data_IF_241807068026
#
_entry.id   IF_241807068026
#
_cell.length_a   1.000
_cell.length_b   1.000
_cell.length_c   1.000
_cell.angle_alpha   90.00
_cell.angle_beta   90.00
_cell.angle_gamma   90.00
#
_symmetry.space_group_name_H-M   'P 1'
#
loop_
_entity.id
_entity.type
_entity.pdbx_description
1 polymer ?
#
# COMPACT_ATOMS: atom_id res chain seq x y z
N UNK A 1 -1.56 -8.91 -0.64
CA UNK A 1 -0.12 -8.22 -0.07
C UNK A 1 1.08 -8.03 -1.09
N UNK A 2 1.62 -6.94 -1.88
CA UNK A 2 2.40 -6.98 -2.12
C UNK A 2 4.05 -6.33 -2.02
N UNK A 3 4.96 -7.29 -2.10
CA UNK A 3 6.10 -7.31 -1.53
C UNK A 3 6.13 -8.08 0.27
N UNK A 4 5.35 -8.99 0.63
CA UNK A 4 4.95 -9.72 1.70
C UNK A 4 6.06 -9.60 2.79
N UNK A 5 7.41 -9.94 2.38
CA UNK A 5 8.46 -10.24 3.12
C UNK A 5 8.14 -11.31 4.05
N UNK A 6 8.31 -11.09 5.75
CA UNK A 6 8.17 -12.31 6.14
C UNK A 6 6.30 -12.92 6.35
N UNK A 7 5.22 -12.05 5.67
CA UNK A 7 4.15 -12.46 5.64
C UNK A 7 3.01 -11.94 7.10
N UNK A 8 3.42 -10.96 7.91
CA UNK A 8 3.19 -10.76 9.12
C UNK A 8 2.12 -9.78 9.14
N UNK A 9 1.91 -9.01 8.29
CA UNK A 9 0.44 -8.69 7.15
C UNK A 9 -0.42 -9.34 7.14
N UNK A 10 -0.07 -10.10 5.84
CA UNK A 10 -1.22 -11.10 5.21
C UNK A 10 -1.57 -11.98 6.67
N UNK A 11 -0.66 -12.39 7.72
CA UNK A 11 -0.96 -13.30 9.09
C UNK A 11 -1.96 -11.94 9.60
N UNK A 12 -1.81 -11.46 9.99
CA UNK A 12 -2.87 -10.30 11.01
C UNK A 12 -3.54 -10.09 10.37
N UNK A 13 -4.01 -9.83 9.00
CA UNK A 13 -5.66 -9.59 8.42
C UNK A 13 -6.22 -10.84 8.31
N UNK A 14 -6.13 -12.32 8.30
CA UNK A 14 -6.67 -13.47 8.88
C UNK A 14 -7.08 -13.83 10.17
N UNK A 15 -5.66 -13.92 10.75
CA UNK A 15 -5.91 -13.37 12.36
C UNK A 15 -7.17 -12.38 13.13
N UNK A 16 -6.90 -11.24 12.70
CA UNK A 16 -8.27 -10.69 13.05
C UNK A 16 -9.77 -10.42 12.52
N UNK A 17 -9.32 -11.62 11.06
CA UNK A 17 -10.48 -11.77 10.54
C UNK A 17 -11.61 -10.85 9.42
N UNK A 18 -10.24 -9.77 9.02
CA UNK A 18 -10.22 -8.62 8.40
C UNK A 18 -10.74 -9.22 6.40
N UNK A 19 -10.24 -10.57 6.58
CA UNK A 19 -10.59 -11.19 5.20
C UNK A 19 -10.56 -12.65 5.42
N UNK A 20 -11.22 -13.56 4.41
CA UNK A 20 -11.02 -15.00 4.87
C UNK A 20 -9.68 -15.64 4.01
N UNK A 21 -9.31 -14.63 3.09
CA UNK A 21 -8.30 -15.62 2.45
C UNK A 21 -6.78 -13.85 1.89
N UNK A 22 -5.92 -14.22 1.88
CA UNK A 22 -5.17 -12.88 1.04
C UNK A 22 -3.79 -14.16 -0.36
N UNK A 23 -3.75 -13.31 -1.02
CA UNK A 23 -2.83 -14.03 -1.66
C UNK A 23 -1.66 -12.50 -0.89
N UNK A 24 -0.84 -13.22 -1.24
CA UNK A 24 0.65 -12.67 -0.74
C UNK A 24 2.07 -13.12 -1.59
N UNK A 25 2.55 -11.62 -2.30
CA UNK A 25 3.63 -12.27 -3.10
C UNK A 25 4.71 -11.64 -2.82
N UNK A 26 5.82 -12.17 -3.25
CA UNK A 26 7.05 -11.36 -3.43
C UNK A 26 7.85 -11.45 -4.56
N UNK A 27 9.04 -10.61 -5.03
CA UNK A 27 9.83 -10.73 -5.96
C UNK A 27 10.75 -12.12 -6.08
N UNK A 28 10.85 -12.21 -4.65
CA UNK A 28 12.13 -13.44 -4.16
C UNK A 28 11.41 -14.40 -3.77
N UNK A 29 12.06 -15.60 -3.94
CA UNK A 29 11.84 -17.07 -2.95
C UNK A 29 11.68 -17.07 -1.74
N UNK A 30 13.21 -16.29 -1.12
CA UNK A 30 13.42 -16.43 0.42
C UNK A 30 12.13 -15.97 0.86
N UNK A 31 11.96 -14.55 1.19
CA UNK A 31 10.85 -13.71 1.32
C UNK A 31 9.50 -15.21 1.83
N UNK A 32 8.93 -15.38 0.77
CA UNK A 32 7.63 -16.17 0.47
C UNK A 32 8.02 -17.63 1.56
N UNK A 33 9.59 -18.41 1.27
CA UNK A 33 9.37 -19.58 2.61
C UNK A 33 9.37 -18.86 3.90
N UNK A 34 9.88 -17.53 4.11
CA UNK A 34 9.58 -17.13 5.45
C UNK A 34 7.98 -16.74 5.42
N UNK A 35 7.43 -16.40 4.41
CA UNK A 35 5.83 -16.03 5.00
C UNK A 35 4.84 -17.76 4.93
N UNK A 36 5.84 -18.63 4.61
CA UNK A 36 5.02 -19.75 4.63
C UNK A 36 5.14 -20.56 6.16
N UNK A 37 6.04 -20.22 6.78
CA UNK A 37 6.51 -20.51 8.17
C UNK A 37 5.82 -19.36 9.33
N UNK A 38 6.06 -18.45 8.53
CA UNK A 38 4.89 -17.29 9.60
C UNK A 38 3.27 -17.71 9.88
N UNK A 39 2.50 -18.39 8.37
CA UNK A 39 1.58 -18.33 8.22
C UNK A 39 1.68 -19.97 8.88
N UNK A 40 2.07 -21.12 9.10
CA UNK A 40 2.46 -22.41 9.76
C UNK A 40 2.31 -22.08 11.25
N UNK A 41 3.27 -21.25 11.57
CA UNK A 41 3.50 -21.16 13.14
C UNK A 41 2.01 -20.15 13.74
N UNK A 42 1.23 -19.75 12.89
CA UNK A 42 0.30 -19.01 13.78
C UNK A 42 -1.56 -20.01 12.61
N UNK A 43 -1.55 -21.04 12.19
CA UNK A 43 -2.03 -21.39 11.77
C UNK A 43 -3.20 -20.87 10.87
N UNK A 44 -2.86 -20.36 9.99
CA UNK A 44 -3.60 -19.78 8.93
C UNK A 44 -2.52 -20.27 7.29
N UNK A 45 -1.86 -21.46 7.37
CA UNK A 45 -1.82 -21.61 5.88
C UNK A 45 -2.74 -22.12 4.58
N UNK A 46 -3.82 -22.29 5.50
CA UNK A 46 -4.59 -22.80 4.50
C UNK A 46 -5.69 -21.90 3.70
N UNK A 47 -5.51 -20.51 4.42
CA UNK A 47 -5.84 -19.45 4.06
C UNK A 47 -4.66 -18.41 3.03
N UNK A 48 -3.87 -18.72 3.10
CA UNK A 48 -2.54 -17.93 2.18
C UNK A 48 -2.41 -18.43 1.25
N UNK A 49 -2.25 -17.68 -0.33
CA UNK A 49 -1.52 -18.24 -1.22
C UNK A 49 -0.73 -17.58 -1.27
N UNK A 50 0.62 -17.61 -1.04
CA UNK A 50 2.07 -17.29 -2.10
C UNK A 50 2.20 -17.70 -3.03
N UNK A 51 2.59 -16.56 -4.07
CA UNK A 51 2.94 -16.39 -5.38
C UNK A 51 4.24 -15.78 -5.17
N UNK A 52 5.75 -15.78 -6.56
CA UNK A 52 6.18 -15.48 -6.85
C UNK A 52 6.03 -14.16 -7.45
N UNK A 53 6.12 -13.34 -7.62
CA UNK A 53 5.73 -12.31 -8.58
C UNK A 53 6.45 -10.91 -8.20
N UNK A 54 6.81 -10.48 -10.05
CA UNK A 54 6.94 -9.25 -9.54
C UNK A 54 5.91 -8.05 -9.71
N UNK A 55 5.98 -7.43 -8.44
CA UNK A 55 4.77 -6.88 -8.21
C UNK A 55 3.60 -7.33 -8.48
N UNK A 56 2.45 -6.90 -9.29
CA UNK A 56 1.42 -7.70 -9.48
C UNK A 56 1.27 -8.48 -10.83
N UNK A 57 2.53 -8.94 -11.42
CA UNK A 57 2.09 -9.59 -12.95
C UNK A 57 1.79 -10.67 -13.00
N UNK A 58 2.07 -11.76 -11.68
CA UNK A 58 1.39 -12.92 -11.85
C UNK A 58 0.47 -13.11 -10.74
N UNK A 59 -0.43 -12.05 -10.03
CA UNK A 59 -1.57 -12.32 -9.61
C UNK A 59 -2.87 -11.90 -10.44
N UNK A 60 -3.95 -13.23 -10.19
CA UNK A 60 -4.69 -13.20 -11.03
C UNK A 60 -6.11 -12.04 -10.87
N UNK A 61 -6.13 -11.25 -11.48
CA UNK A 61 -7.46 -9.95 -11.63
C UNK A 61 -8.39 -10.67 -9.97
N UNK A 62 -8.92 -11.80 -10.16
CA UNK A 62 -10.08 -12.29 -9.65
C UNK A 62 -9.57 -12.45 -7.99
N UNK A 63 -8.13 -12.58 -7.88
CA UNK A 63 -7.56 -12.62 -6.64
C UNK A 63 -6.91 -11.31 -5.80
N UNK A 64 -7.50 -9.97 -6.44
CA UNK A 64 -7.29 -8.17 -6.17
C UNK A 64 -7.92 -7.75 -6.12
N UNK A 65 -9.23 -8.13 -4.94
CA UNK A 65 -10.22 -6.97 -5.13
C UNK A 65 -9.42 -6.12 -3.94
N UNK A 66 -9.07 -6.40 -2.71
CA UNK A 66 -8.05 -4.97 -2.12
C UNK A 66 -6.36 -5.31 -1.96
N UNK A 67 -5.88 -4.10 -2.83
CA UNK A 67 -4.57 -4.63 -3.00
C UNK A 67 -3.97 -3.68 -2.47
N UNK A 68 -2.69 -4.27 -1.11
CA UNK A 68 -1.95 -3.48 -0.66
C UNK A 68 -0.49 -3.66 -0.48
N UNK A 69 0.32 -2.31 -0.70
CA UNK A 69 1.25 -2.26 -1.11
C UNK A 69 2.58 -1.75 0.20
N UNK A 70 3.06 -1.98 0.77
CA UNK A 70 3.46 -1.34 2.03
C UNK A 70 5.05 -1.82 1.82
N UNK A 71 5.92 -0.75 2.36
CA UNK A 71 7.55 -0.36 2.59
C UNK A 71 8.44 -0.19 1.43
N UNK A 72 7.66 0.01 0.22
CA UNK A 72 8.38 0.61 -1.31
C UNK A 72 8.39 2.39 -1.04
N UNK A 73 8.91 2.06 -2.02
CA UNK A 73 9.38 3.62 -2.71
C UNK A 73 8.04 4.24 -3.50
N UNK A 74 7.99 5.48 -3.22
CA UNK A 74 6.53 5.67 -4.35
C UNK A 74 7.14 5.96 -5.87
N UNK A 75 8.02 5.47 -6.60
CA UNK A 75 7.87 5.35 -7.67
C UNK A 75 7.91 3.97 -8.10
N UNK A 76 8.31 3.05 -7.23
CA UNK A 76 8.28 1.68 -7.33
C UNK A 76 6.66 1.24 -7.14
N UNK A 77 6.28 1.77 -6.02
CA UNK A 77 4.67 1.64 -6.18
C UNK A 77 4.18 2.26 -7.07
N UNK A 78 4.33 3.68 -8.06
CA UNK A 78 3.87 4.13 -8.78
C UNK A 78 3.98 2.96 -10.21
N UNK A 79 4.95 2.43 -10.26
CA UNK A 79 5.43 1.48 -11.74
C UNK A 79 4.43 0.24 -11.19
N UNK A 80 4.29 -0.50 -10.55
CA UNK A 80 3.93 -1.59 -9.85
C UNK A 80 2.34 -1.44 -10.64
N UNK A 81 2.20 -0.10 -10.17
CA UNK A 81 0.44 0.07 -10.69
C UNK A 81 0.29 0.34 -11.92
N UNK A 82 1.67 0.97 -12.64
CA UNK A 82 1.10 1.59 -14.36
C UNK A 82 1.33 0.34 -15.15
N UNK A 83 1.76 -1.07 -14.61
CA UNK A 83 2.13 -2.15 -15.36
C UNK A 83 0.93 -2.86 -14.89
N UNK A 84 -0.60 -2.49 -14.10
CA UNK A 84 -1.24 -3.80 -13.82
C UNK A 84 -2.22 -2.84 -14.20
N UNK A 85 -2.90 -3.05 -15.34
CA UNK A 85 -4.30 -2.64 -15.98
C UNK A 85 -5.49 -2.52 -15.20
N UNK A 86 -5.75 -3.89 -14.82
CA UNK A 86 -7.06 -4.37 -13.55
C UNK A 86 -7.23 -3.51 -12.22
N UNK A 87 -5.55 -2.95 -11.89
CA UNK A 87 -5.86 -1.58 -10.88
C UNK A 87 -7.02 -0.41 -10.97
N UNK A 88 -7.33 -0.48 -12.61
CA UNK A 88 -7.98 0.77 -13.10
C UNK A 88 -9.78 0.30 -12.92
N UNK A 89 -9.68 -0.86 -12.20
CA UNK A 89 -11.21 -1.06 -12.36
C UNK A 89 -11.72 -0.18 -10.82
N UNK A 90 -13.08 0.28 -10.72
CA UNK A 90 -13.88 1.47 -9.70
C UNK A 90 -14.49 0.63 -8.44
N UNK A 91 -13.70 -0.67 -8.89
CA UNK A 91 -14.40 -1.85 -7.40
C UNK A 91 -13.31 -2.32 -6.61
N UNK A 92 -11.99 -1.72 -7.12
CA UNK A 92 -11.05 -1.78 -6.42
C UNK A 92 -10.15 -1.13 -5.34
N UNK A 93 -10.06 -1.58 -4.13
CA UNK A 93 -9.23 -0.67 -3.11
C UNK A 93 -7.73 -0.56 -3.27
N UNK A 94 -6.82 0.26 -3.12
CA UNK A 94 -5.83 0.57 -3.10
C UNK A 94 -5.54 1.11 -1.96
N UNK A 95 -4.61 0.47 -0.57
CA UNK A 95 -3.75 0.81 0.34
C UNK A 95 -2.39 0.83 0.17
N UNK A 96 -1.99 2.16 0.05
CA UNK A 96 -0.71 2.25 0.11
C UNK A 96 0.01 2.72 0.66
N UNK A 97 1.45 2.29 1.43
CA UNK A 97 2.61 2.89 2.66
C UNK A 97 3.44 2.90 1.50
N UNK A 98 3.98 4.38 1.10
CA UNK A 98 5.50 5.13 0.37
C UNK A 98 6.05 5.28 1.64
N UNK A 99 7.41 4.72 1.84
CA UNK A 99 8.33 5.17 2.69
C UNK A 99 9.73 6.29 1.86
N UNK A 100 9.52 6.33 0.30
CA UNK A 100 10.13 7.33 0.39
C UNK A 100 9.14 8.02 -1.52
N UNK A 101 9.60 9.43 -1.47
CA UNK A 101 8.95 9.91 -2.62
C UNK A 101 7.44 9.79 -2.76
N UNK A 102 7.16 10.39 -2.02
CA UNK A 102 5.25 10.72 -1.35
C UNK A 102 4.48 11.94 -2.23
N UNK A 103 5.27 12.97 -2.39
CA UNK A 103 4.47 13.73 -3.67
C UNK A 103 4.96 12.98 -4.83
N UNK A 104 5.94 12.42 -4.96
CA UNK A 104 5.46 11.84 -6.71
C UNK A 104 4.77 10.99 -6.73
N UNK A 105 4.54 10.12 -5.44
CA UNK A 105 2.96 9.21 -5.66
C UNK A 105 1.98 9.74 -6.05
N UNK A 106 1.57 11.07 -4.72
CA UNK A 106 0.27 11.87 -5.15
C UNK A 106 0.20 12.08 -6.50
N UNK A 107 1.49 12.83 -7.04
CA UNK A 107 1.23 13.63 -8.65
C UNK A 107 0.47 12.30 -9.20
N UNK A 108 0.98 11.21 -9.58
CA UNK A 108 1.07 10.13 -9.91
C UNK A 108 -0.49 9.63 -10.36
N UNK A 109 -1.02 9.12 -8.75
CA UNK A 109 -2.14 8.93 -8.78
C UNK A 109 -3.40 9.54 -9.26
N UNK A 110 -3.09 10.98 -8.82
CA UNK A 110 -4.08 12.09 -9.17
C UNK A 110 -3.93 11.86 -10.77
N UNK A 111 -3.02 12.05 -11.35
CA UNK A 111 -2.63 12.24 -12.95
C UNK A 111 -3.32 11.45 -13.89
N UNK A 112 -3.13 10.33 -12.95
CA UNK A 112 -3.24 8.94 -13.44
C UNK A 112 -4.98 8.22 -13.61
N UNK A 113 -5.65 8.97 -12.60
CA UNK A 113 -7.41 8.94 -12.57
C UNK A 113 -7.53 8.22 -11.15
N UNK A 114 -6.51 8.08 -10.68
CA UNK A 114 -7.05 7.56 -9.26
C UNK A 114 -7.09 8.98 -7.66
N UNK A 115 -8.16 8.60 -7.10
CA UNK A 115 -8.18 9.59 -6.44
C UNK A 115 -7.84 8.52 -4.91
N UNK A 116 -7.25 9.89 -3.78
CA UNK A 116 -6.81 9.73 -2.57
C UNK A 116 -8.00 9.50 -1.63
N UNK A 117 -8.66 8.81 -1.00
CA UNK A 117 -9.77 8.48 -0.65
C UNK A 117 -9.52 8.99 0.80
N UNK A 118 -8.69 8.39 1.58
CA UNK A 118 -8.23 9.14 2.89
C UNK A 118 -6.47 9.00 2.68
N UNK A 119 -5.98 9.58 4.20
CA UNK A 119 -4.84 9.50 4.26
C UNK A 119 -4.81 9.58 5.89
N UNK A 120 -4.07 8.89 6.18
CA UNK A 120 -3.81 8.88 8.01
C UNK A 120 -1.93 8.63 8.20
N UNK A 121 -1.91 8.99 9.14
CA UNK A 121 -0.64 8.58 9.98
C UNK A 121 -0.30 7.62 10.92
N UNK A 122 0.66 6.91 10.99
CA UNK A 122 0.82 5.89 12.31
C UNK A 122 2.44 6.12 12.61
N UNK A 123 2.67 5.75 14.15
CA UNK A 123 3.88 6.12 14.55
C UNK A 123 4.80 4.81 14.43
N UNK A 124 5.84 4.02 14.15
CA UNK A 124 6.45 2.78 15.05
C UNK A 124 7.34 3.74 15.27
N UNK A 125 7.86 3.38 16.76
CA UNK A 125 9.42 3.88 17.48
C UNK A 125 9.63 5.27 16.98
N UNK A 126 10.35 5.44 16.26
CA UNK A 126 10.82 7.03 16.06
C UNK A 126 10.90 7.29 14.32
N UNK A 127 9.91 6.60 13.91
CA UNK A 127 9.32 6.59 11.98
C UNK A 127 7.84 6.98 11.91
N UNK A 128 7.53 7.99 11.32
CA UNK A 128 6.18 8.61 11.21
C UNK A 128 6.10 7.83 9.87
N UNK A 129 4.64 7.25 9.61
CA UNK A 129 4.57 6.66 7.99
C UNK A 129 3.25 7.45 7.50
N UNK A 130 2.77 7.66 6.68
CA UNK A 130 1.37 7.80 5.61
C UNK A 130 1.19 6.56 4.92
N UNK A 131 0.01 6.10 4.75
CA UNK A 131 -1.24 5.26 4.62
C UNK A 131 -2.02 5.91 4.03
N UNK A 132 -2.12 5.44 2.09
CA UNK A 132 -3.15 6.11 1.65
C UNK A 132 -4.11 5.09 1.37
N UNK A 133 -5.38 5.30 1.17
CA UNK A 133 -6.35 4.50 0.85
C UNK A 133 -6.98 5.52 -0.39
N UNK A 134 -6.64 4.64 -1.72
CA UNK A 134 -7.10 4.76 -2.78
C UNK A 134 -8.09 4.51 -3.91
N UNK A 135 -8.93 4.66 -4.94
CA UNK A 135 -9.30 4.52 -5.60
C UNK A 135 -9.05 4.58 -6.48
N UNK A 136 -9.83 3.86 -8.07
CA UNK A 136 -9.60 4.43 -9.23
C UNK A 136 -11.09 5.15 -10.03
N UNK A 137 -10.98 6.35 -9.94
CA UNK A 137 -11.68 6.93 -10.61
C UNK A 137 -12.71 7.02 -11.82
N UNK A 138 -11.40 7.27 -12.88
CA UNK A 138 -10.97 7.77 -14.30
C UNK A 138 -10.61 9.77 -14.30
N UNK A 139 -11.07 10.29 -13.27
CA UNK A 139 -10.94 11.33 -13.30
C UNK A 139 -9.17 12.05 -13.27
N UNK A 140 -9.01 11.78 -14.03
CA UNK A 140 -7.59 12.24 -14.02
C UNK A 140 -7.36 14.38 -13.75
N UNK A 141 -6.29 14.69 -12.20
CA UNK A 141 -6.19 15.80 -12.60
C UNK A 141 -4.36 16.29 -11.99
N UNK A 142 -4.32 17.85 -11.97
CA UNK A 142 -2.71 18.14 -11.49
C UNK A 142 -3.04 18.48 -10.14
N UNK A 143 -2.45 18.54 -9.33
CA UNK A 143 -2.64 19.17 -7.98
C UNK A 143 -1.02 19.87 -7.93
N UNK A 144 -1.39 21.21 -7.06
CA UNK A 144 -0.65 21.36 -6.72
C UNK A 144 0.82 21.43 -5.68
N UNK A 145 1.93 21.91 -5.78
CA UNK A 145 3.02 21.70 -4.28
C UNK A 145 2.32 21.18 -3.13
N UNK A 146 1.54 21.97 -2.68
CA UNK A 146 1.05 22.11 -1.29
C UNK A 146 -0.02 20.79 -0.98
N UNK A 147 -0.89 20.65 -2.35
CA UNK A 147 -1.02 19.12 -2.36
C UNK A 147 -0.02 17.86 -2.19
N UNK A 148 0.69 17.50 -2.78
CA UNK A 148 2.19 17.09 -3.35
C UNK A 148 2.69 16.71 -1.99
N UNK A 149 3.16 17.51 -1.27
CA UNK A 149 4.03 17.31 0.09
C UNK A 149 2.97 17.16 1.15
N UNK A 150 1.68 17.82 1.18
CA UNK A 150 0.87 17.60 2.00
C UNK A 150 -0.38 16.38 2.27
N UNK A 151 -0.91 16.26 1.04
CA UNK A 151 -2.09 15.04 1.20
C UNK A 151 -3.32 15.79 2.12
N UNK A 152 -3.72 15.01 2.24
CA UNK A 152 -5.27 15.20 3.22
C UNK A 152 -4.87 14.78 4.64
N UNK A 153 -3.18 14.77 5.22
CA UNK A 153 -2.90 14.97 6.22
C UNK A 153 -3.26 16.13 7.17
N UNK A 154 -3.23 17.21 6.52
CA UNK A 154 -4.17 18.60 7.38
C UNK A 154 -5.38 18.40 7.97
N UNK A 155 -6.57 17.40 7.11
CA UNK A 155 -7.76 17.15 7.49
C UNK A 155 -7.56 15.80 8.43
N UNK A 156 -6.67 15.07 9.13
CA UNK A 156 -6.74 13.90 10.38
C UNK A 156 -6.43 14.74 11.14
N UNK A 157 -6.40 14.59 12.13
CA UNK A 157 -6.55 15.32 13.26
C UNK A 157 -5.43 13.95 14.50
N UNK A 158 -5.23 13.35 14.35
CA UNK A 158 -4.05 12.50 15.23
C UNK A 158 -3.11 13.10 15.78
N UNK A 159 -2.13 12.72 16.46
CA UNK A 159 -1.20 13.55 16.99
C UNK A 159 0.33 13.06 15.90
N UNK A 160 -0.28 11.39 15.88
CA UNK A 160 0.83 11.11 14.31
C UNK A 160 0.77 12.12 13.14
N UNK A 161 -0.34 12.42 12.66
CA UNK A 161 -0.59 13.42 11.22
C UNK A 161 0.19 14.62 12.00
N UNK A 162 -0.11 15.27 13.05
CA UNK A 162 0.64 16.60 13.21
C UNK A 162 2.09 16.34 13.70
N UNK A 163 2.94 15.31 13.81
CA UNK A 163 4.06 14.70 13.92
C UNK A 163 4.21 14.92 12.57
N UNK A 164 3.96 13.96 11.81
CA UNK A 164 4.14 13.72 10.10
C UNK A 164 4.45 15.27 9.49
N UNK A 165 3.19 16.00 9.50
CA UNK A 165 3.26 17.18 9.24
C UNK A 165 4.59 18.54 9.40
N UNK A 166 5.05 18.43 11.15
CA UNK A 166 5.97 18.75 11.47
C UNK A 166 7.38 18.53 11.05
N UNK A 167 7.57 17.09 10.59
CA UNK A 167 8.82 16.54 10.20
C UNK A 167 8.93 16.78 8.83
N UNK A 168 7.57 17.13 7.55
CA UNK A 168 7.73 17.51 6.51
C UNK A 168 8.49 18.93 6.23
N UNK A 169 7.84 19.95 7.32
CA UNK A 169 7.52 21.36 7.11
C UNK A 169 9.18 21.39 7.60
N UNK A 170 10.30 20.64 8.55
CA UNK A 170 11.99 20.69 8.68
C UNK A 170 12.39 20.07 7.61
N UNK A 171 11.78 19.53 6.50
CA UNK A 171 12.37 18.85 5.02
C UNK A 171 12.34 20.34 4.14
N UNK A 172 11.07 20.60 3.93
CA UNK A 172 11.04 22.16 2.90
C UNK A 172 12.10 22.78 3.24
#
# INVERSE_FOLDING_TARGET
DVGTDQGMLAVWLLQNKITDRVTACDINAKPLAAAMRTAQKYGVEDRICLRLSDGLSAIPESEAQDIVICGMGGELIAKILSECPYVKEKSRRLILQPMTQIPFLRRYLCSTGFDILRECATVDRRHVYTILHCAYTGRCREIDDWFAYTGKMPQEKSAAARQWLLQESQRL
#
